data_IF_241027997198
#
_entry.id   IF_241027997198
#
_cell.length_a   1.000
_cell.length_b   1.000
_cell.length_c   1.000
_cell.angle_alpha   90.00
_cell.angle_beta   90.00
_cell.angle_gamma   90.00
#
_symmetry.space_group_name_H-M   'P 1'
#
loop_
_entity.id
_entity.type
_entity.pdbx_description
1 polymer ?
#
# COMPACT_ATOMS: atom_id res chain seq x y z
N UNK A 1 78.02 51.07 13.11
CA UNK A 1 79.19 50.51 12.23
C UNK A 1 78.43 49.30 13.17
N UNK A 2 78.28 47.94 11.98
CA UNK A 2 78.37 46.55 11.45
C UNK A 2 76.55 46.57 11.73
N UNK A 3 75.74 46.28 10.14
CA UNK A 3 76.39 45.46 8.66
C UNK A 3 75.81 43.78 9.31
N UNK A 4 74.63 43.39 8.08
CA UNK A 4 74.27 42.17 7.94
C UNK A 4 73.04 41.44 8.34
N UNK A 5 72.03 41.32 7.60
CA UNK A 5 71.92 40.44 6.69
C UNK A 5 71.46 39.11 7.25
N UNK A 6 69.96 38.52 7.21
CA UNK A 6 69.55 37.20 7.14
C UNK A 6 68.37 37.20 6.19
N UNK A 7 68.01 36.86 5.34
CA UNK A 7 66.59 36.35 4.58
C UNK A 7 66.47 35.39 5.56
N UNK A 8 65.59 34.96 6.15
CA UNK A 8 64.59 33.80 6.47
C UNK A 8 63.13 34.20 6.17
N UNK A 9 62.60 33.47 4.94
CA UNK A 9 61.50 33.08 4.66
C UNK A 9 60.76 32.09 5.54
N UNK A 10 59.61 32.37 6.02
CA UNK A 10 58.83 31.47 6.72
C UNK A 10 57.31 31.69 6.65
N UNK A 11 56.86 31.77 5.51
CA UNK A 11 55.41 31.47 5.19
C UNK A 11 54.89 30.44 5.65
N UNK A 12 53.85 30.36 5.81
CA UNK A 12 52.69 29.43 6.47
C UNK A 12 52.90 28.56 7.84
N UNK A 13 51.41 28.37 8.91
CA UNK A 13 51.22 27.76 9.84
C UNK A 13 49.82 28.36 10.42
N UNK A 14 49.20 28.55 9.69
CA UNK A 14 47.80 28.38 10.24
C UNK A 14 47.34 27.48 11.13
N UNK A 15 47.70 27.22 12.52
CA UNK A 15 47.31 26.64 13.61
C UNK A 15 45.69 26.42 13.37
N UNK A 16 45.25 25.47 12.89
CA UNK A 16 43.71 25.81 12.97
C UNK A 16 42.88 24.35 12.37
N UNK A 17 43.18 22.90 12.57
CA UNK A 17 42.28 21.81 12.59
C UNK A 17 43.10 20.83 13.85
N UNK A 18 42.03 21.21 15.27
CA UNK A 18 41.75 20.42 15.91
C UNK A 18 40.93 18.88 15.29
N UNK A 19 41.70 17.87 15.32
CA UNK A 19 41.26 16.81 14.93
C UNK A 19 40.08 16.52 15.92
N UNK A 20 39.02 17.16 15.52
CA UNK A 20 37.68 16.41 16.23
C UNK A 20 37.34 14.71 15.97
N UNK A 21 37.48 13.80 17.27
CA UNK A 21 37.60 12.51 17.45
C UNK A 21 36.05 12.51 16.49
N UNK A 22 36.30 11.46 15.31
CA UNK A 22 35.66 10.73 14.18
C UNK A 22 33.68 11.08 15.13
N UNK A 23 32.97 12.02 14.42
CA UNK A 23 31.41 11.23 14.02
C UNK A 23 31.81 9.74 13.65
N UNK A 24 30.83 8.95 14.70
CA UNK A 24 30.70 7.68 14.72
C UNK A 24 29.70 8.05 13.40
N UNK A 25 29.95 7.26 11.98
CA UNK A 25 28.37 7.16 11.17
C UNK A 25 27.28 6.93 11.79
N UNK A 26 26.49 7.80 11.80
CA UNK A 26 24.91 7.46 12.07
C UNK A 26 25.23 6.07 11.15
N UNK A 27 25.01 5.34 12.36
CA UNK A 27 24.59 3.27 12.30
C UNK A 27 22.81 3.64 11.75
N UNK A 28 22.73 3.62 10.39
CA UNK A 28 21.67 3.42 9.71
C UNK A 28 20.32 3.36 10.41
N UNK A 29 19.48 4.74 10.50
CA UNK A 29 18.20 4.80 10.70
C UNK A 29 17.54 3.54 9.86
N UNK A 30 17.29 2.65 10.20
CA UNK A 30 16.77 1.62 10.04
C UNK A 30 15.90 2.02 10.75
N UNK A 31 14.43 2.87 10.11
CA UNK A 31 13.44 2.54 10.02
C UNK A 31 12.96 0.97 10.19
N UNK A 32 12.79 0.43 11.41
CA UNK A 32 12.41 -0.69 11.68
C UNK A 32 11.30 -0.91 11.00
N UNK A 33 10.63 -1.53 10.12
CA UNK A 33 9.68 -1.75 9.86
C UNK A 33 9.26 -2.64 10.88
N UNK A 34 7.71 -2.45 11.70
CA UNK A 34 7.33 -2.86 12.68
C UNK A 34 7.36 -4.46 12.45
N UNK A 35 8.00 -4.83 12.92
CA UNK A 35 8.36 -6.39 12.47
C UNK A 35 7.43 -7.06 13.72
N UNK A 36 6.15 -7.45 13.43
CA UNK A 36 5.27 -8.56 14.06
C UNK A 36 4.13 -8.24 13.39
N UNK A 37 3.46 -9.25 12.73
CA UNK A 37 1.81 -9.37 12.79
C UNK A 37 1.36 -8.96 12.68
N UNK A 38 0.68 -7.50 13.28
CA UNK A 38 -1.03 -7.19 13.59
C UNK A 38 -1.15 -8.29 11.95
N UNK A 39 -2.47 -8.38 12.50
CA UNK A 39 -3.35 -8.44 11.39
C UNK A 39 -3.27 -7.32 10.36
N UNK A 40 -2.47 -7.36 8.98
CA UNK A 40 -2.51 -6.47 8.65
C UNK A 40 -3.44 -6.49 7.58
N UNK A 41 -3.73 -4.99 7.89
CA UNK A 41 -4.96 -4.94 6.54
C UNK A 41 -4.59 -4.01 5.55
N UNK A 42 -4.61 -5.18 4.04
CA UNK A 42 -4.04 -4.53 3.06
C UNK A 42 -5.10 -3.44 2.18
N UNK A 43 -4.52 -2.16 2.46
CA UNK A 43 -5.16 -1.26 1.44
C UNK A 43 -4.61 -0.89 -0.03
N UNK A 44 -3.87 -1.92 -1.02
CA UNK A 44 -3.32 -2.08 -2.31
C UNK A 44 -4.83 -2.08 -3.24
N UNK A 45 -5.04 -1.27 -2.80
CA UNK A 45 -6.95 -1.31 -3.84
C UNK A 45 -6.29 -0.28 -4.80
N UNK A 46 -6.98 -0.45 -6.31
CA UNK A 46 -7.13 0.29 -7.53
C UNK A 46 -8.56 0.95 -7.76
N UNK A 47 -8.89 1.78 -7.58
CA UNK A 47 -10.09 2.33 -7.96
C UNK A 47 -10.55 2.94 -9.00
N UNK A 48 -11.36 2.10 -10.21
CA UNK A 48 -11.78 2.89 -11.39
C UNK A 48 -13.33 2.40 -12.08
N UNK A 49 -13.90 3.84 -12.94
CA UNK A 49 -14.84 3.27 -13.55
C UNK A 49 -15.98 4.61 -12.94
N UNK A 50 -17.45 4.47 -12.67
CA UNK A 50 -18.48 5.68 -12.26
C UNK A 50 -18.65 5.81 -10.71
N UNK A 51 -18.18 6.87 -10.33
CA UNK A 51 -17.76 7.02 -8.73
C UNK A 51 -19.31 7.01 -8.21
N UNK A 52 -20.24 7.25 -9.01
CA UNK A 52 -21.96 6.51 -8.44
C UNK A 52 -21.77 5.32 -7.98
N UNK A 53 -21.29 4.22 -8.51
CA UNK A 53 -21.35 2.83 -8.02
C UNK A 53 -20.06 2.39 -7.53
N UNK A 54 -18.60 3.07 -7.45
CA UNK A 54 -17.56 2.82 -7.37
C UNK A 54 -17.99 2.88 -5.13
N UNK A 55 -16.89 2.21 -4.26
CA UNK A 55 -16.91 2.66 -3.38
C UNK A 55 -15.81 3.73 -3.22
N UNK A 56 -15.60 4.66 -2.05
CA UNK A 56 -14.80 5.30 -1.76
C UNK A 56 -13.39 4.51 -1.07
N UNK A 57 -13.51 3.59 -0.44
CA UNK A 57 -12.20 3.05 -0.11
C UNK A 57 -12.50 1.50 -0.12
N UNK A 58 -11.30 0.16 -0.63
CA UNK A 58 -11.65 -0.86 -0.38
C UNK A 58 -10.15 -1.52 0.17
N UNK A 59 -10.43 -2.52 1.11
CA UNK A 59 -9.47 -3.03 2.05
C UNK A 59 -9.88 -4.68 2.11
N UNK A 60 -8.71 -5.18 3.09
CA UNK A 60 -9.21 -6.45 3.27
C UNK A 60 -7.97 -7.09 3.98
N UNK A 61 -8.03 -8.17 5.07
CA UNK A 61 -7.41 -8.33 5.99
C UNK A 61 -7.02 -10.11 5.80
N UNK A 62 -7.01 -10.60 4.85
CA UNK A 62 -6.84 -11.81 4.19
C UNK A 62 -7.79 -12.98 4.35
N UNK A 63 -9.40 -12.36 4.74
CA UNK A 63 -10.45 -13.44 4.68
C UNK A 63 -11.35 -13.02 4.90
N UNK A 64 -11.81 -11.43 4.68
CA UNK A 64 -12.84 -10.50 4.34
C UNK A 64 -12.28 -9.35 3.67
N UNK A 65 -12.93 -8.61 2.78
CA UNK A 65 -13.13 -7.65 2.08
C UNK A 65 -14.18 -6.72 2.20
N UNK A 66 -13.19 -5.64 2.83
CA UNK A 66 -14.26 -4.22 3.38
C UNK A 66 -14.80 -3.46 2.50
N UNK A 67 -15.40 -2.79 2.22
CA UNK A 67 -15.81 -1.58 1.07
C UNK A 67 -16.88 -0.49 1.91
N UNK A 68 -16.06 0.16 1.29
CA UNK A 68 -16.88 1.77 2.28
C UNK A 68 -17.36 2.48 1.00
N UNK A 69 -18.67 2.44 0.77
CA UNK A 69 -19.40 3.85 0.04
C UNK A 69 -19.69 5.38 0.26
N UNK A 70 -19.97 6.58 -0.29
CA UNK A 70 -20.28 7.11 -0.09
C UNK A 70 -21.64 7.69 1.21
N UNK A 71 -21.66 8.06 1.81
CA UNK A 71 -22.92 8.65 2.64
C UNK A 71 -24.07 8.46 1.59
N UNK A 72 -25.27 7.67 1.35
CA UNK A 72 -26.48 7.56 1.07
C UNK A 72 -26.52 6.98 -0.34
N UNK A 73 -24.98 6.60 -0.81
CA UNK A 73 -24.63 6.21 -2.23
C UNK A 73 -25.73 4.56 -1.79
N UNK A 74 -26.23 4.11 -3.02
CA UNK A 74 -26.93 2.82 -2.81
C UNK A 74 -26.04 1.92 -3.02
N UNK A 75 -26.16 0.79 -2.46
CA UNK A 75 -25.37 -0.43 -2.55
C UNK A 75 -25.19 -0.79 -3.57
N UNK A 76 -24.72 -1.35 -5.29
CA UNK A 76 -24.50 -1.38 -6.53
C UNK A 76 -24.59 -3.37 -5.96
N UNK A 77 -24.83 -3.87 -7.20
CA UNK A 77 -24.55 -5.55 -7.20
C UNK A 77 -23.51 -5.70 -7.16
N UNK A 78 -22.46 -6.65 -7.02
CA UNK A 78 -21.29 -6.50 -6.56
C UNK A 78 -20.68 -8.31 -6.69
N UNK A 79 -19.47 -8.00 -7.31
CA UNK A 79 -18.96 -9.02 -8.41
C UNK A 79 -17.72 -9.66 -7.97
N UNK A 80 -17.62 -11.09 -7.68
CA UNK A 80 -15.73 -11.21 -7.75
C UNK A 80 -15.63 -11.62 -8.84
N UNK A 81 -14.71 -11.36 -9.16
CA UNK A 81 -14.16 -11.84 -10.84
C UNK A 81 -12.67 -12.40 -10.82
N UNK A 82 -12.62 -13.65 -11.42
CA UNK A 82 -11.80 -14.60 -11.32
C UNK A 82 -11.74 -15.12 -12.95
N UNK A 83 -11.17 -16.29 -12.74
CA UNK A 83 -10.39 -17.24 -14.08
C UNK A 83 -11.64 -17.78 -14.60
N UNK A 84 -12.64 -18.23 -14.28
CA UNK A 84 -14.21 -18.77 -14.45
C UNK A 84 -15.12 -17.73 -14.92
N UNK A 85 -15.14 -16.35 -14.29
CA UNK A 85 -15.51 -15.03 -14.57
C UNK A 85 -16.01 -14.37 -13.75
N UNK A 86 -17.39 -13.32 -13.61
CA UNK A 86 -17.82 -13.09 -12.84
C UNK A 86 -19.25 -13.27 -12.36
N UNK A 87 -18.73 -13.78 -10.80
CA UNK A 87 -20.22 -14.17 -9.57
C UNK A 87 -20.16 -13.02 -8.51
N UNK A 88 -21.51 -13.23 -9.04
CA UNK A 88 -22.26 -11.98 -7.42
C UNK A 88 -22.03 -12.62 -6.28
N UNK A 89 -21.89 -12.15 -5.36
CA UNK A 89 -21.41 -12.28 -4.24
C UNK A 89 -22.17 -11.59 -3.32
N UNK A 90 -22.56 -12.34 -2.01
CA UNK A 90 -23.50 -11.55 -1.08
C UNK A 90 -22.55 -10.92 0.03
N UNK A 91 -23.38 -10.02 0.68
CA UNK A 91 -22.30 -9.10 1.45
C UNK A 91 -23.35 -8.98 2.85
N UNK A 92 -22.49 -8.83 4.01
CA UNK A 92 -23.20 -8.40 5.49
C UNK A 92 -23.34 -6.55 5.67
N UNK A 93 -24.14 -5.88 6.18
CA UNK A 93 -23.51 -4.26 6.36
C UNK A 93 -22.87 -4.23 7.90
N UNK A 94 -22.61 -3.61 8.14
CA UNK A 94 -21.37 -3.28 9.18
C UNK A 94 -21.11 -1.85 9.29
N UNK A 95 -22.26 -1.00 9.91
CA UNK A 95 -21.96 0.73 9.24
C UNK A 95 -20.47 0.99 9.61
N UNK A 96 -20.06 1.94 8.68
CA UNK A 96 -19.93 2.71 7.88
C UNK A 96 -19.96 1.68 6.31
N UNK A 97 -19.40 0.12 6.76
CA UNK A 97 -18.99 -1.00 5.25
C UNK A 97 -19.64 -2.20 5.10
N UNK A 98 -20.15 -2.30 4.06
CA UNK A 98 -20.00 -3.45 3.02
C UNK A 98 -19.04 -4.34 3.03
N UNK A 99 -19.79 -5.96 3.78
CA UNK A 99 -18.32 -6.63 4.08
C UNK A 99 -18.62 -7.72 2.77
N UNK A 100 -17.54 -8.36 2.22
CA UNK A 100 -17.44 -9.77 1.55
C UNK A 100 -16.65 -10.42 2.31
N UNK A 101 -17.41 -11.68 2.07
CA UNK A 101 -16.27 -13.23 2.36
C UNK A 101 -15.17 -13.40 1.49
N UNK A 102 -14.04 -13.55 1.97
CA UNK A 102 -13.20 -14.64 1.09
C UNK A 102 -12.06 -12.71 0.92
N UNK A 103 -10.83 -13.44 -0.08
CA UNK A 103 -10.31 -12.45 -0.04
C UNK A 103 -10.55 -12.52 -2.04
N UNK A 104 -10.43 -11.27 -2.33
CA UNK A 104 -10.62 -10.80 -3.58
C UNK A 104 -9.66 -10.19 -4.47
N UNK A 105 -9.26 -10.42 -5.82
CA UNK A 105 -8.00 -9.82 -6.43
C UNK A 105 -8.86 -8.67 -7.31
N UNK A 106 -9.82 -9.21 -8.10
CA UNK A 106 -10.72 -8.24 -8.52
C UNK A 106 -12.24 -7.95 -8.27
N UNK A 107 -12.78 -7.18 -8.24
CA UNK A 107 -13.98 -7.18 -7.72
C UNK A 107 -14.66 -6.03 -9.20
N UNK A 108 -16.18 -6.05 -9.41
CA UNK A 108 -16.60 -5.62 -10.64
C UNK A 108 -17.91 -5.00 -9.60
N UNK A 109 -18.63 -3.60 -9.81
CA UNK A 109 -19.68 -3.23 -9.03
C UNK A 109 -20.61 -2.82 -10.38
N UNK A 110 -21.74 -2.70 -10.39
CA UNK A 110 -22.77 -2.61 -11.46
C UNK A 110 -23.92 -1.83 -10.70
N UNK A 111 -24.59 -0.80 -11.14
CA UNK A 111 -25.65 -0.19 -11.17
C UNK A 111 -26.84 0.19 -12.41
N UNK A 112 -27.36 -0.20 -13.02
CA UNK A 112 -28.05 0.36 -14.32
C UNK A 112 -26.84 0.17 -15.48
N UNK A 113 -26.62 0.99 -16.14
CA UNK A 113 -25.69 1.21 -16.84
C UNK A 113 -24.47 1.71 -16.71
N UNK A 114 -24.49 1.71 -14.67
CA UNK A 114 -23.05 2.51 -14.32
C UNK A 114 -22.14 1.24 -14.04
N UNK A 115 -21.21 1.32 -13.94
CA UNK A 115 -19.67 0.47 -13.84
C UNK A 115 -18.72 0.57 -13.24
N UNK A 116 -18.42 0.21 -12.26
CA UNK A 116 -16.77 0.57 -11.55
C UNK A 116 -16.13 -0.65 -11.54
N UNK A 117 -14.65 -0.62 -11.09
CA UNK A 117 -13.52 -2.04 -10.53
C UNK A 117 -13.12 -1.48 -9.31
N UNK A 118 -12.77 -2.41 -8.66
CA UNK A 118 -11.64 -2.39 -7.38
C UNK A 118 -10.50 -3.70 -8.07
N UNK A 119 -9.57 -3.36 -8.13
CA UNK A 119 -8.75 -4.35 -8.49
C UNK A 119 -7.16 -4.58 -7.49
N UNK A 120 -6.65 -5.38 -7.01
CA UNK A 120 -5.64 -5.17 -6.38
C UNK A 120 -4.29 -4.67 -7.06
N UNK A 121 -3.56 -3.67 -6.73
CA UNK A 121 -2.26 -3.30 -7.29
C UNK A 121 -1.53 -4.32 -7.56
N UNK A 122 -0.87 -5.64 -6.76
CA UNK A 122 -0.35 -6.60 -6.94
C UNK A 122 -0.63 -7.28 -8.35
N UNK A 123 -2.00 -7.62 -8.45
CA UNK A 123 -2.67 -8.43 -9.25
C UNK A 123 -2.55 -7.93 -10.98
N UNK A 124 -2.47 -6.28 -10.92
CA UNK A 124 -2.45 -5.96 -12.13
C UNK A 124 -1.09 -6.24 -12.82
N UNK A 125 -1.05 -6.86 -14.29
CA UNK A 125 -0.35 -7.20 -15.23
C UNK A 125 1.11 -6.17 -15.24
N UNK A 126 2.33 -6.40 -14.34
CA UNK A 126 2.94 -5.74 -14.02
C UNK A 126 3.50 -5.55 -15.58
N UNK A 127 4.35 -5.08 -16.40
CA UNK A 127 4.56 -5.15 -17.90
C UNK A 127 5.73 -6.00 -17.67
N UNK A 128 5.38 -7.37 -17.78
CA UNK A 128 6.54 -8.51 -18.27
C UNK A 128 6.70 -9.45 -17.48
N UNK A 129 6.06 -9.17 -16.26
CA UNK A 129 5.25 -10.59 -15.79
C UNK A 129 4.13 -11.13 -15.25
N UNK A 130 3.13 -12.17 -15.89
CA UNK A 130 2.20 -12.19 -15.20
C UNK A 130 1.76 -12.87 -13.67
N UNK A 131 1.16 -13.10 -13.37
CA UNK A 131 0.15 -13.99 -12.82
C UNK A 131 -1.28 -13.85 -11.95
N UNK A 132 -2.40 -13.21 -12.69
CA UNK A 132 -3.68 -13.00 -11.40
C UNK A 132 -3.80 -13.95 -11.44
N UNK A 133 -3.93 -14.68 -10.30
CA UNK A 133 -4.65 -16.54 -10.34
C UNK A 133 -4.04 -17.09 -8.94
N UNK A 134 -4.94 -16.48 -8.24
CA UNK A 134 -5.12 -17.92 -6.94
C UNK A 134 -6.45 -17.48 -6.52
N UNK A 135 -7.67 -18.62 -6.73
CA UNK A 135 -8.79 -18.70 -6.43
C UNK A 135 -8.93 -18.38 -5.12
N UNK A 136 -9.93 -17.35 -4.41
CA UNK A 136 -10.14 -17.40 -2.97
C UNK A 136 -10.13 -19.01 -2.17
N UNK A 137 -9.30 -19.23 -1.32
CA UNK A 137 -10.43 -20.45 -0.42
C UNK A 137 -11.23 -19.52 0.60
N UNK A 138 -12.64 -19.95 -0.32
CA UNK A 138 -13.76 -19.81 0.79
C UNK A 138 -13.79 -20.98 1.72
N UNK A 139 -13.06 -20.73 3.21
CA UNK A 139 -13.12 -21.65 4.19
C UNK A 139 -14.66 -21.65 4.43
N UNK A 140 -15.28 -22.30 4.00
CA UNK A 140 -16.64 -23.11 3.84
C UNK A 140 -17.20 -23.18 5.62
N UNK A 141 -18.31 -22.69 5.38
CA UNK A 141 -19.48 -23.03 6.31
C UNK A 141 -19.18 -22.68 7.92
N UNK A 142 -18.32 -21.96 8.51
CA UNK A 142 -18.30 -21.91 9.97
C UNK A 142 -18.64 -19.78 9.88
N UNK A 143 -18.83 -19.02 9.10
CA UNK A 143 -19.56 -17.95 9.82
C UNK A 143 -20.63 -17.42 9.01
N UNK A 144 -20.93 -17.71 10.33
CA UNK A 144 -23.39 -16.95 10.36
C UNK A 144 -22.91 -15.38 9.88
N UNK A 145 -22.91 -15.26 8.47
CA UNK A 145 -23.64 -13.83 8.41
C UNK A 145 -24.87 -13.60 9.14
#
# INVERSE_FOLDING_TARGET
MIRRFFLAAGLAGLAGCAAWPSARPAAGASWRAAGAASRAYDFDWRLSGDPAVAPMQVFDDGRETWLQFAPGQPVPAIFGVDAAGERVLPYARRDPYVVLAGRWDDLAFRGGRLAARARRASCLPREGRGACGSSPTVQGADNPL
#
